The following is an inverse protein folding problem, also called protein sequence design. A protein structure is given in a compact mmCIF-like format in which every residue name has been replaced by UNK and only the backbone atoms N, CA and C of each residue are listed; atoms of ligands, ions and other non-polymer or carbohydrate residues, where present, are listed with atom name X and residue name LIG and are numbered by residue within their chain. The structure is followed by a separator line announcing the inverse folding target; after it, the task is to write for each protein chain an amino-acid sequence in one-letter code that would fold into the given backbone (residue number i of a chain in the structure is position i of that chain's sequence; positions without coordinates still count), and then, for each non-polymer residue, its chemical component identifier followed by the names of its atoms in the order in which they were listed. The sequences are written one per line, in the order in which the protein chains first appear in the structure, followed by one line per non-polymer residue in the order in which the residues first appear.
data_IF_808257492264
#
_entry.id   IF_808257492264
#
_cell.length_a   1.000
_cell.length_b   1.000
_cell.length_c   1.000
_cell.angle_alpha   90.00
_cell.angle_beta   90.00
_cell.angle_gamma   90.00
#
_symmetry.space_group_name_H-M   'P 1'
#
loop_
_entity.id
_entity.type
_entity.pdbx_description
1 polymer ?
#
# COMPACT_ATOMS: atom_id res chain seq x y z
N UNK A 1 -12.63 -5.41 -6.86
CA UNK A 1 -11.90 -5.09 -5.71
C UNK A 1 -10.42 -5.62 -6.40
N UNK A 2 -9.57 -4.50 -6.15
CA UNK A 2 -8.40 -5.10 -6.71
C UNK A 2 -7.31 -6.06 -5.92
N UNK A 3 -6.53 -6.78 -7.14
CA UNK A 3 -5.52 -7.82 -6.45
C UNK A 3 -4.06 -7.14 -5.33
N UNK A 4 -4.62 -6.04 -5.22
CA UNK A 4 -3.56 -5.19 -3.99
C UNK A 4 -3.11 -5.59 -3.07
N UNK A 5 -4.80 -6.25 -2.23
CA UNK A 5 -4.50 -6.99 -0.87
C UNK A 5 -3.72 -8.24 -1.12
N UNK A 6 -3.28 -8.85 -2.06
CA UNK A 6 -2.37 -10.02 -1.93
C UNK A 6 -1.12 -9.78 -2.08
N UNK A 7 -0.57 -8.18 -2.26
CA UNK A 7 1.07 -8.06 -1.78
C UNK A 7 0.82 -7.29 -0.23
N UNK A 8 0.26 -6.68 0.16
CA UNK A 8 -0.14 -6.05 1.48
C UNK A 8 0.34 -7.19 2.48
N UNK A 9 1.19 -6.70 3.62
CA UNK A 9 1.06 -7.83 4.76
C UNK A 9 -0.49 -6.97 5.35
N UNK A 10 -0.92 -7.63 6.77
CA UNK A 10 -1.88 -7.49 7.91
C UNK A 10 -1.50 -6.19 8.44
N UNK A 11 -0.82 -5.16 8.74
CA UNK A 11 -0.03 -4.44 9.11
C UNK A 11 -0.38 -3.55 8.53
N UNK A 12 0.14 -3.53 6.53
CA UNK A 12 -0.06 -2.30 5.99
C UNK A 12 -1.59 -2.18 5.53
N UNK A 13 -2.41 -3.62 5.97
CA UNK A 13 -3.49 -3.20 5.50
C UNK A 13 -4.41 -2.76 6.44
N UNK A 14 -3.93 -2.61 7.94
CA UNK A 14 -4.38 -1.89 9.35
C UNK A 14 -4.45 -0.10 9.02
N UNK A 15 -3.20 -0.06 8.62
CA UNK A 15 -2.29 1.55 8.14
C UNK A 15 -3.25 1.76 7.22
N UNK A 16 -3.73 1.07 5.48
CA UNK A 16 -4.20 1.49 4.61
C UNK A 16 -5.53 2.27 4.96
N UNK A 17 -6.27 1.25 5.90
CA UNK A 17 -7.67 1.60 6.50
C UNK A 17 -7.52 2.83 7.11
N UNK A 18 -6.81 3.10 8.26
CA UNK A 18 -6.46 4.41 8.71
C UNK A 18 -6.52 5.41 8.15
N UNK A 19 -5.59 4.97 7.37
CA UNK A 19 -5.50 6.41 6.22
C UNK A 19 -6.34 6.96 5.15
N UNK A 20 -7.46 6.15 4.40
CA UNK A 20 -8.42 5.73 3.95
C UNK A 20 -9.64 7.18 5.13
N UNK A 21 -9.45 6.28 6.43
CA UNK A 21 -10.08 6.93 7.34
C UNK A 21 -9.90 8.62 7.64
N UNK A 22 -8.96 8.65 7.71
CA UNK A 22 -8.28 9.92 7.51
C UNK A 22 -8.56 10.58 6.78
N UNK A 23 -8.61 10.48 5.15
CA UNK A 23 -9.08 11.17 4.24
C UNK A 23 -10.13 11.37 4.11
N UNK A 24 -11.52 10.73 4.55
CA UNK A 24 -12.99 11.27 4.91
C UNK A 24 -13.02 12.37 6.13
N UNK A 25 -12.03 12.46 7.10
CA UNK A 25 -12.36 13.66 7.58
C UNK A 25 -11.40 14.25 7.13
N UNK A 26 -10.49 14.40 6.43
CA UNK A 26 -9.51 15.34 5.69
C UNK A 26 -10.21 16.63 5.69
N UNK A 27 -9.97 17.87 6.36
CA UNK A 27 -10.37 19.64 5.82
C UNK A 27 -10.18 20.10 4.75
N UNK A 28 -8.63 19.69 4.25
CA UNK A 28 -8.52 20.45 3.19
C UNK A 28 -7.76 19.27 1.65
N UNK A 29 -7.91 19.83 0.99
CA UNK A 29 -6.92 19.37 -0.33
C UNK A 29 -5.91 18.90 0.00
N UNK A 30 -4.83 19.33 0.96
CA UNK A 30 -3.74 18.81 1.38
C UNK A 30 -3.47 17.81 1.71
N UNK A 31 -4.52 17.34 2.74
CA UNK A 31 -4.63 16.34 3.28
C UNK A 31 -5.08 15.52 2.76
N UNK A 32 -6.42 15.16 1.73
CA UNK A 32 -6.70 14.67 1.05
C UNK A 32 -5.35 14.06 0.04
N UNK A 33 -4.52 15.11 -0.63
CA UNK A 33 -3.60 14.48 -1.58
C UNK A 33 -2.59 13.92 -0.76
N UNK A 34 -1.95 14.46 0.89
CA UNK A 34 -1.36 13.62 1.65
C UNK A 34 -1.69 12.19 1.58
N UNK A 35 -2.60 11.94 2.43
CA UNK A 35 -3.13 10.50 2.40
C UNK A 35 -3.13 9.48 1.51
N UNK A 36 -3.57 10.57 0.11
CA UNK A 36 -3.42 9.68 -1.39
C UNK A 36 -2.05 8.78 -1.30
N UNK A 37 -1.07 9.65 -1.19
CA UNK A 37 0.43 9.91 -1.26
C UNK A 37 0.80 9.06 -0.78
N UNK A 38 0.69 8.59 0.41
CA UNK A 38 0.81 7.68 1.92
C UNK A 38 0.30 5.92 1.02
N UNK A 39 -0.90 6.15 1.22
CA UNK A 39 -1.30 4.54 0.50
C UNK A 39 -0.84 4.48 -1.08
N UNK A 40 -0.49 5.17 -2.11
CA UNK A 40 -0.03 4.97 -3.26
C UNK A 40 1.96 4.63 -2.59
N UNK A 41 2.27 4.87 -1.74
CA UNK A 41 3.67 4.18 -1.16
C UNK A 41 3.43 3.39 -0.40
N UNK A 42 2.96 2.63 0.34
CA UNK A 42 2.76 1.62 1.14
C UNK A 42 2.52 0.94 0.02
N UNK A 43 1.41 1.00 -1.52
CA UNK A 43 1.08 -0.14 -2.39
C UNK A 43 2.30 -0.83 -2.88
N UNK A 44 2.98 0.48 -3.40
CA UNK A 44 4.27 0.62 -3.92
C UNK A 44 5.47 -0.24 -3.80
N UNK A 45 5.33 -0.19 -2.58
CA UNK A 45 6.86 -0.87 -1.43
C UNK A 45 6.14 -2.28 -0.99
N UNK A 46 5.03 -2.58 -1.15
CA UNK A 46 4.16 -4.11 -0.82
C UNK A 46 4.54 -4.78 -2.24
N UNK A 47 4.34 -4.15 -3.62
CA UNK A 47 4.27 -4.71 -4.67
C UNK A 47 6.13 -4.84 -5.19
N UNK A 48 6.32 -4.20 -5.41
CA UNK A 48 8.33 -3.90 -5.08
C UNK A 48 9.21 -5.25 -4.32
N UNK A 49 8.27 -5.34 -2.94
CA UNK A 49 9.06 -6.55 -2.28
C UNK A 49 8.15 -8.40 -2.68
N UNK A 50 7.65 -7.92 -3.36
CA UNK A 50 6.90 -9.31 -4.16
C UNK A 50 7.73 -9.58 -5.27
N UNK A 51 7.74 -8.74 -6.03
CA UNK A 51 8.67 -9.07 -7.60
C UNK A 51 9.69 -9.35 -7.03
N UNK A 52 10.21 -8.81 -6.08
CA UNK A 52 12.14 -9.27 -5.73
C UNK A 52 11.66 -10.71 -5.41
N UNK A 53 11.03 -11.11 -4.49
CA UNK A 53 10.92 -11.99 -3.66
C UNK A 53 10.51 -13.36 -5.31
N UNK A 54 9.56 -13.31 -5.69
CA UNK A 54 9.62 -13.95 -6.84
C UNK A 54 10.85 -14.02 -7.67
N UNK A 55 11.87 -13.07 -7.89
CA UNK A 55 12.89 -12.85 -8.92
C UNK A 55 13.91 -13.70 -8.20
N UNK A 56 13.91 -13.97 -7.09
CA UNK A 56 14.58 -14.48 -5.91
C UNK A 56 14.17 -15.93 -6.15
N UNK A 57 13.11 -16.01 -5.77
CA UNK A 57 13.09 -18.11 -5.88
C UNK A 57 13.18 -18.56 -7.87
N UNK A 58 13.09 -17.65 -8.46
CA UNK A 58 13.65 -18.24 -9.60
C UNK A 58 14.69 -18.58 -10.15
N UNK A 59 16.13 -17.44 -9.35
CA UNK A 59 17.03 -17.92 -9.25
C UNK A 59 17.70 -19.10 -8.74
N UNK A 60 17.03 -19.09 -7.48
CA UNK A 60 17.48 -20.02 -6.45
C UNK A 60 16.66 -21.86 -6.63
N UNK A 61 15.49 -21.57 -7.57
CA UNK A 61 14.85 -23.22 -7.61
C UNK A 61 15.76 -23.49 -9.13
#
# INVERSE_FOLDING_TARGET
MSNENNWLTGEEKKVIEKLKLEVVNAHSLAHVRFYKREIEQIVKHAKRRKEVLQSMSHYLG
#
